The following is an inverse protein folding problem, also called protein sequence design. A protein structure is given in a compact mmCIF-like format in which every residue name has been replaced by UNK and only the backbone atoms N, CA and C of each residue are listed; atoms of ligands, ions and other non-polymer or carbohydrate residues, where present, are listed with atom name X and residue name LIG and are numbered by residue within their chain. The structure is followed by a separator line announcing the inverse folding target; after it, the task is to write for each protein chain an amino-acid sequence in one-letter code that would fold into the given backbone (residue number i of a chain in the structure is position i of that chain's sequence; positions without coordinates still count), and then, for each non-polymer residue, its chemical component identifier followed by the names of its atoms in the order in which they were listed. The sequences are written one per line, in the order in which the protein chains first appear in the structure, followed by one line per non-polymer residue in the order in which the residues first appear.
data_IF_514108012325
#
_entry.id   IF_514108012325
#
_cell.length_a   1.000
_cell.length_b   1.000
_cell.length_c   1.000
_cell.angle_alpha   90.00
_cell.angle_beta   90.00
_cell.angle_gamma   90.00
#
_symmetry.space_group_name_H-M   'P 1'
#
loop_
_entity.id
_entity.type
_entity.pdbx_description
1 polymer ?
#
# COMPACT_ATOMS: atom_id res chain seq x y z
N UNK A 1 -16.93 19.12 8.28
CA UNK A 1 -15.95 18.56 8.73
C UNK A 1 -15.34 17.27 7.83
N UNK A 2 -14.57 17.53 6.88
CA UNK A 2 -14.09 16.29 5.71
C UNK A 2 -13.26 15.19 6.67
N UNK A 3 -13.69 14.22 6.30
CA UNK A 3 -13.37 12.90 6.95
C UNK A 3 -11.73 12.84 6.45
N UNK A 4 -10.87 13.00 7.43
CA UNK A 4 -9.38 12.84 6.42
C UNK A 4 -8.93 11.53 6.71
N UNK A 5 -8.65 10.90 5.52
CA UNK A 5 -7.21 9.69 5.46
C UNK A 5 -8.76 8.44 5.17
N UNK A 6 -9.47 9.01 4.51
CA UNK A 6 -10.85 7.73 3.76
C UNK A 6 -9.74 7.92 2.75
N UNK A 7 -9.57 5.94 2.32
CA UNK A 7 -8.82 5.54 0.67
C UNK A 7 -9.87 6.35 -0.08
N UNK A 8 -9.37 7.31 -1.30
CA UNK A 8 -10.27 7.67 -2.12
C UNK A 8 -9.63 7.25 -3.55
N UNK A 9 -10.71 5.83 -4.23
CA UNK A 9 -9.49 5.59 -5.63
C UNK A 9 -9.49 6.77 -6.31
N UNK A 10 -8.24 6.68 -6.49
CA UNK A 10 -7.78 8.18 -7.58
C UNK A 10 -9.13 8.19 -8.94
N UNK A 11 -9.26 8.97 -9.09
CA UNK A 11 -10.04 9.67 -10.57
C UNK A 11 -9.92 8.72 -10.89
N UNK A 12 -10.43 7.98 -11.83
CA UNK A 12 -10.81 6.83 -12.86
C UNK A 12 -10.80 8.45 -14.36
N UNK A 13 -9.82 7.84 -14.60
CA UNK A 13 -9.76 8.97 -15.81
C UNK A 13 -10.99 9.18 -16.66
N UNK A 14 -12.10 9.89 -16.56
CA UNK A 14 -13.45 10.23 -17.14
C UNK A 14 -12.78 10.51 -18.69
N UNK A 15 -13.73 9.87 -19.54
CA UNK A 15 -13.73 10.36 -20.67
C UNK A 15 -13.27 10.51 -21.65
N UNK A 16 -12.38 10.06 -22.52
CA UNK A 16 -11.91 10.34 -24.08
C UNK A 16 -12.28 9.42 -24.43
N UNK A 17 -12.99 9.64 -25.72
CA UNK A 17 -13.90 8.41 -26.80
C UNK A 17 -13.45 7.06 -26.53
N UNK A 18 -13.99 6.07 -26.65
CA UNK A 18 -13.97 4.74 -26.73
C UNK A 18 -13.12 3.91 -27.98
N UNK A 19 -11.22 3.81 -28.25
CA UNK A 19 -11.09 2.97 -29.08
C UNK A 19 -11.35 1.69 -28.27
N UNK A 20 -12.14 0.66 -28.18
CA UNK A 20 -11.73 -1.21 -27.99
C UNK A 20 -10.40 -1.41 -28.28
N UNK A 21 -9.42 -1.26 -26.72
CA UNK A 21 -8.47 -2.52 -26.96
C UNK A 21 -9.13 -3.13 -25.77
N UNK A 22 -8.84 -4.32 -26.73
CA UNK A 22 -9.21 -6.28 -26.40
C UNK A 22 -8.29 -6.36 -25.12
N UNK A 23 -8.67 -6.55 -24.16
CA UNK A 23 -8.09 -7.11 -22.90
C UNK A 23 -7.73 -6.77 -21.76
N UNK A 24 -8.94 -5.47 -21.03
CA UNK A 24 -8.70 -5.14 -19.65
C UNK A 24 -9.59 -6.68 -18.61
N UNK A 25 -8.17 -6.92 -17.70
CA UNK A 25 -8.88 -7.72 -16.43
C UNK A 25 -10.31 -7.02 -16.32
N UNK A 26 -11.57 -7.80 -16.05
CA UNK A 26 -12.76 -7.56 -15.31
C UNK A 26 -12.06 -7.44 -13.85
N UNK A 27 -11.75 -7.08 -14.25
CA UNK A 27 -11.44 -6.85 -12.17
C UNK A 27 -11.40 -5.20 -11.64
N UNK A 28 -11.78 -5.12 -10.93
CA UNK A 28 -12.10 -3.44 -10.40
C UNK A 28 -10.35 -3.01 -9.59
N UNK A 29 -10.40 -1.98 -9.45
CA UNK A 29 -9.05 -1.10 -8.61
C UNK A 29 -9.12 -2.06 -7.26
N UNK A 30 -7.72 -2.66 -6.77
CA UNK A 30 -7.55 -3.35 -5.91
C UNK A 30 -6.70 -2.73 -4.90
N UNK A 31 -6.81 -2.69 -3.42
CA UNK A 31 -5.65 -1.88 -2.39
C UNK A 31 -5.38 -3.06 -2.11
N UNK A 32 -3.64 -3.33 -2.17
CA UNK A 32 -2.98 -4.36 -1.53
C UNK A 32 -2.64 -3.47 0.12
N UNK A 33 -2.39 -4.12 1.09
CA UNK A 33 -2.01 -4.05 2.30
C UNK A 33 -0.97 -5.08 2.46
N UNK A 34 0.31 -4.31 2.41
CA UNK A 34 1.65 -5.05 2.83
C UNK A 34 2.18 -4.99 4.17
N UNK A 35 2.20 -6.06 4.45
CA UNK A 35 3.26 -6.71 6.07
C UNK A 35 4.78 -6.43 5.62
N UNK A 36 5.10 -6.00 6.81
CA UNK A 36 6.24 -5.93 7.14
C UNK A 36 7.14 -6.38 7.11
N UNK A 37 7.17 -8.05 6.81
CA UNK A 37 8.03 -9.49 5.88
C UNK A 37 8.21 -9.13 4.91
N UNK A 38 7.45 -8.66 4.14
CA UNK A 38 7.12 -8.58 2.68
C UNK A 38 8.29 -7.51 2.33
N UNK A 39 8.34 -6.68 2.81
CA UNK A 39 9.09 -5.24 2.33
C UNK A 39 10.82 -5.62 2.85
N UNK A 40 10.61 -6.31 4.33
CA UNK A 40 12.21 -6.79 4.64
C UNK A 40 12.51 -7.84 3.92
N UNK A 41 11.84 -8.71 3.13
CA UNK A 41 12.55 -9.34 2.23
C UNK A 41 13.10 -8.62 0.64
N UNK A 42 11.96 -7.69 0.11
CA UNK A 42 11.84 -7.24 -1.13
C UNK A 42 11.66 -5.40 -1.11
N UNK A 43 12.56 -5.03 -1.30
CA UNK A 43 12.17 -3.20 -0.48
C UNK A 43 11.84 -3.00 -2.06
N UNK A 44 11.64 -3.40 -3.05
CA UNK A 44 11.00 -3.05 -4.72
C UNK A 44 9.66 -3.77 -4.67
N UNK A 45 8.95 -4.18 -3.40
CA UNK A 45 7.55 -4.86 -3.36
C UNK A 45 6.71 -4.02 -3.67
N UNK A 46 6.71 -2.78 -3.19
CA UNK A 46 5.61 -1.76 -3.02
C UNK A 46 5.71 -0.90 -4.81
N UNK A 47 6.51 -1.55 -5.59
CA UNK A 47 6.42 -0.68 -6.84
C UNK A 47 6.10 -2.06 -8.03
N UNK A 48 5.56 -2.88 -7.16
CA UNK A 48 5.31 -4.09 -8.22
C UNK A 48 3.81 -4.26 -8.58
N UNK A 49 2.40 -3.98 -7.80
CA UNK A 49 1.27 -3.49 -8.24
C UNK A 49 1.11 -2.67 -9.05
N UNK A 50 1.96 -2.14 -10.17
CA UNK A 50 1.42 -1.12 -11.38
C UNK A 50 0.32 -0.85 -11.14
N UNK A 51 -1.48 -1.08 -11.88
CA UNK A 51 -2.08 -0.42 -11.54
C UNK A 51 -2.97 -0.03 -10.90
N UNK A 52 -2.60 -0.76 -9.38
CA UNK A 52 -3.43 -0.90 -8.02
C UNK A 52 -2.79 -0.37 -6.63
N UNK A 53 -3.57 0.48 -6.04
CA UNK A 53 -2.95 0.81 -5.43
C UNK A 53 -2.57 -0.19 -3.64
N UNK A 54 -1.43 0.65 -3.16
CA UNK A 54 -0.78 0.27 -2.02
C UNK A 54 -1.23 1.09 -0.69
N UNK A 55 -0.85 0.29 0.64
CA UNK A 55 -1.49 0.64 1.65
C UNK A 55 -0.40 0.63 2.92
N UNK A 56 0.35 1.04 3.27
CA UNK A 56 1.08 0.79 4.46
C UNK A 56 0.73 1.43 5.60
N UNK A 57 0.21 0.51 6.44
CA UNK A 57 -0.42 0.23 8.17
C UNK A 57 0.72 1.35 8.78
N UNK A 58 0.52 2.12 9.81
CA UNK A 58 1.21 3.15 10.65
C UNK A 58 1.97 1.61 11.91
N UNK A 59 1.65 0.58 12.01
CA UNK A 59 2.94 -0.57 12.69
C UNK A 59 3.80 -0.99 11.77
N UNK A 60 3.22 -1.00 10.50
CA UNK A 60 4.44 -1.76 9.13
C UNK A 60 5.34 -0.86 9.56
N UNK A 61 5.41 0.78 9.18
CA UNK A 61 6.10 2.13 9.42
C UNK A 61 7.34 1.82 10.75
N UNK A 62 6.66 1.82 11.65
CA UNK A 62 7.12 2.06 12.83
C UNK A 62 8.21 0.09 13.43
N UNK A 63 7.23 -0.92 12.93
CA UNK A 63 8.30 -2.18 12.47
C UNK A 63 9.58 -1.98 11.82
N UNK A 64 9.09 -1.17 10.67
CA UNK A 64 10.36 -0.76 9.51
C UNK A 64 11.57 -0.07 10.27
N UNK A 65 10.49 1.15 10.82
CA UNK A 65 11.95 2.21 11.60
C UNK A 65 12.93 1.34 12.80
N UNK A 66 12.06 0.08 13.33
CA UNK A 66 12.51 -0.58 14.37
C UNK A 66 13.74 -1.44 14.10
N UNK A 67 13.77 -1.70 12.74
CA UNK A 67 14.32 -2.85 12.08
C UNK A 67 15.37 -2.27 11.12
N UNK A 68 15.79 -0.85 10.88
CA UNK A 68 16.68 -0.24 10.60
C UNK A 68 18.26 -0.59 10.94
N UNK A 69 18.73 -0.45 12.42
CA UNK A 69 19.52 -1.28 12.94
C UNK A 69 20.36 -2.63 12.46
N UNK A 70 21.54 -2.60 12.39
CA UNK A 70 22.38 -3.94 11.91
C UNK A 70 22.64 -4.05 10.77
N UNK A 71 23.40 -5.31 10.11
CA UNK A 71 24.59 -5.69 9.16
C UNK A 71 23.35 -6.54 8.44
N UNK A 72 21.70 -7.47 8.80
CA UNK A 72 21.36 -8.30 7.96
C UNK A 72 21.26 -7.98 6.66
N UNK A 73 20.73 -8.52 6.01
CA UNK A 73 20.18 -8.35 4.87
C UNK A 73 18.52 -7.60 4.99
N UNK A 74 17.45 -7.91 5.92
CA UNK A 74 16.51 -7.31 6.39
C UNK A 74 16.87 -5.83 6.45
N UNK A 75 17.71 -6.06 7.37
CA UNK A 75 17.68 -4.21 7.86
C UNK A 75 18.75 -3.63 6.40
N UNK A 76 19.42 -3.83 5.42
CA UNK A 76 19.43 -3.35 4.40
C UNK A 76 18.40 -2.89 3.82
N UNK A 77 17.47 -3.83 3.52
CA UNK A 77 16.60 -3.81 2.51
C UNK A 77 15.47 -2.94 3.53
N UNK A 78 15.18 -2.97 4.87
CA UNK A 78 14.47 -1.89 5.43
C UNK A 78 14.95 -0.45 5.20
N UNK A 79 16.25 0.06 5.44
CA UNK A 79 16.81 0.80 4.86
C UNK A 79 16.71 1.56 3.60
N UNK A 80 16.30 0.77 2.38
CA UNK A 80 16.23 0.74 1.15
C UNK A 80 14.81 0.99 0.45
N UNK A 81 13.89 0.62 1.73
CA UNK A 81 12.17 0.91 1.64
C UNK A 81 12.16 2.15 2.29
N UNK A 82 12.99 2.51 3.54
CA UNK A 82 12.57 4.30 4.10
C UNK A 82 13.13 5.33 2.86
N UNK A 83 14.21 5.03 2.14
CA UNK A 83 15.03 6.12 1.50
C UNK A 83 13.59 5.96 0.01
N UNK A 84 13.59 5.11 -0.05
CA UNK A 84 11.72 5.06 -1.27
C UNK A 84 10.65 5.68 -0.68
N UNK A 85 10.46 5.57 0.14
CA UNK A 85 9.83 6.24 1.08
C UNK A 85 9.88 8.36 1.11
N UNK A 86 11.36 8.35 1.88
CA UNK A 86 11.68 9.44 1.88
C UNK A 86 11.47 10.37 0.77
N UNK A 87 12.04 9.53 -0.16
CA UNK A 87 12.24 10.21 -2.05
C UNK A 87 10.39 10.80 -2.15
N UNK A 88 9.69 9.76 -2.02
CA UNK A 88 8.36 9.40 -2.46
C UNK A 88 7.78 10.99 -1.81
N UNK A 89 8.05 10.95 -0.41
CA UNK A 89 7.50 12.21 0.33
C UNK A 89 8.02 13.63 0.37
N UNK A 90 9.12 13.96 -0.54
CA UNK A 90 10.13 14.83 -0.63
C UNK A 90 8.62 15.93 -1.27
N UNK A 91 8.75 16.92 -0.18
CA UNK A 91 7.94 18.15 -0.76
C UNK A 91 6.70 17.84 -0.96
N UNK A 92 6.12 16.97 -0.74
CA UNK A 92 4.79 16.51 -0.41
C UNK A 92 3.89 17.25 0.63
N UNK A 93 2.67 17.78 0.18
CA UNK A 93 1.78 18.24 1.25
C UNK A 93 1.05 17.52 2.06
N UNK A 94 0.67 17.43 3.48
CA UNK A 94 -0.72 16.46 3.97
C UNK A 94 -1.53 16.31 3.02
N UNK A 95 -1.78 17.05 1.92
CA UNK A 95 -3.31 16.64 1.19
C UNK A 95 -3.13 15.46 0.14
N UNK A 96 -1.94 16.28 -0.16
CA UNK A 96 -1.15 15.00 -1.32
C UNK A 96 -1.23 13.49 -0.84
N UNK A 97 -0.65 13.70 0.00
CA UNK A 97 -0.50 12.22 0.93
C UNK A 97 -2.07 11.52 1.51
N UNK A 98 -2.82 12.33 1.89
CA UNK A 98 -4.17 11.82 2.17
C UNK A 98 -5.02 11.62 0.80
N UNK A 99 -4.28 11.91 -0.32
CA UNK A 99 -4.61 11.75 -1.81
C UNK A 99 -4.25 10.35 -2.65
N UNK A 100 -3.02 9.94 -1.45
CA UNK A 100 -2.02 8.69 -2.24
C UNK A 100 -1.14 9.12 -3.07
N UNK A 101 -0.07 8.92 -2.74
CA UNK A 101 1.16 9.23 -3.75
C UNK A 101 1.47 8.36 -4.93
N UNK A 102 1.62 9.03 -6.11
CA UNK A 102 1.82 8.31 -7.40
C UNK A 102 2.89 7.15 -6.97
N UNK A 103 2.83 6.06 -7.96
CA UNK A 103 3.97 5.07 -7.72
C UNK A 103 4.71 5.34 -8.76
N UNK A 104 6.10 5.88 -9.17
CA UNK A 104 6.84 5.30 -9.69
C UNK A 104 7.09 4.43 -10.40
N UNK A 105 6.69 4.69 -12.16
CA UNK A 105 7.12 3.42 -12.97
C UNK A 105 8.67 3.38 -13.27
N UNK A 106 8.80 2.03 -13.34
CA UNK A 106 10.17 1.66 -13.95
C UNK A 106 11.15 1.01 -12.89
N UNK A 107 10.27 0.58 -11.74
CA UNK A 107 10.77 -0.56 -11.04
C UNK A 107 10.52 -2.02 -10.97
N UNK A 108 9.32 -1.89 -11.85
CA UNK A 108 8.94 -3.57 -12.24
C UNK A 108 9.73 -3.48 -13.83
N UNK A 109 10.68 -4.76 -13.48
CA UNK A 109 11.09 -5.43 -14.46
C UNK A 109 10.38 -5.32 -16.15
N UNK A 110 8.99 -4.67 -16.04
CA UNK A 110 8.44 -5.08 -17.34
C UNK A 110 9.08 -3.41 -17.75
N UNK A 111 10.04 -3.59 -18.60
CA UNK A 111 10.12 -2.69 -19.66
C UNK A 111 9.19 -1.99 -20.76
N UNK A 112 7.98 -1.89 -20.23
CA UNK A 112 6.50 -1.68 -21.00
C UNK A 112 6.03 -0.69 -20.81
N UNK A 113 6.46 0.57 -21.36
CA UNK A 113 5.94 1.42 -21.54
C UNK A 113 4.19 2.11 -21.41
N UNK A 114 3.89 2.04 -20.02
CA UNK A 114 3.01 2.40 -19.61
C UNK A 114 3.36 2.97 -18.01
N UNK A 115 2.91 4.19 -17.63
CA UNK A 115 3.06 4.41 -16.40
C UNK A 115 2.37 4.16 -15.52
N UNK A 116 3.25 3.74 -14.55
CA UNK A 116 1.89 3.65 -13.23
C UNK A 116 0.96 4.39 -12.98
N UNK A 117 -0.47 3.71 -12.51
CA UNK A 117 -1.37 4.33 -12.51
C UNK A 117 -2.02 4.00 -10.87
N UNK A 118 -1.53 3.08 -10.17
CA UNK A 118 -1.58 2.91 -8.56
C UNK A 118 -0.95 4.56 -7.98
N UNK A 119 -1.36 4.44 -6.36
CA UNK A 119 -1.36 5.11 -5.14
C UNK A 119 -0.68 4.40 -4.21
N UNK A 120 0.01 4.76 -3.43
CA UNK A 120 0.71 4.60 -2.30
C UNK A 120 -0.26 5.27 -1.27
N UNK A 121 -1.11 4.91 -0.40
CA UNK A 121 -1.67 5.47 0.51
C UNK A 121 -0.63 4.57 1.86
N UNK A 122 -0.79 5.54 3.16
CA UNK A 122 -0.22 5.43 4.14
C UNK A 122 -1.56 5.54 5.42
N UNK A 123 -1.75 5.01 6.40
CA UNK A 123 -2.58 5.12 7.65
C UNK A 123 -2.81 6.39 8.56
N UNK A 124 -3.10 7.56 8.07
CA UNK A 124 -3.33 8.77 8.53
C UNK A 124 -4.64 8.77 9.66
N UNK A 125 -5.12 8.03 9.76
CA UNK A 125 -6.14 7.53 11.38
C UNK A 125 -6.09 6.46 11.46
N UNK A 126 -6.74 6.09 12.66
CA UNK A 126 -6.77 5.03 13.52
C UNK A 126 -7.98 4.39 13.17
N UNK A 127 -7.82 3.16 12.38
CA UNK A 127 -8.62 2.32 11.77
C UNK A 127 -8.78 0.58 12.93
N UNK A 128 -9.67 0.34 13.14
CA UNK A 128 -10.01 -0.52 13.89
C UNK A 128 -10.90 -1.92 13.62
N UNK A 129 -10.78 -3.32 13.32
CA UNK A 129 -12.10 -3.84 13.23
C UNK A 129 -11.81 -4.85 14.30
N UNK A 130 -12.90 -5.49 14.71
CA UNK A 130 -12.65 -6.11 16.05
C UNK A 130 -12.56 -7.83 15.24
N UNK A 131 -11.36 -8.17 15.75
CA UNK A 131 -10.93 -9.73 15.26
C UNK A 131 -11.66 -11.09 16.50
N UNK A 132 -11.41 -11.80 15.93
CA UNK A 132 -12.28 -13.03 16.75
C UNK A 132 -11.31 -13.43 18.24
N UNK A 133 -12.14 -13.67 18.74
CA UNK A 133 -11.18 -14.01 20.44
C UNK A 133 -10.13 -15.31 19.94
N UNK A 134 -10.43 -15.68 19.18
CA UNK A 134 -9.33 -17.14 18.72
C UNK A 134 -8.48 -16.98 18.69
N UNK A 135 -8.04 -15.36 17.68
CA UNK A 135 -6.79 -14.85 17.50
C UNK A 135 -5.93 -14.26 19.03
N UNK A 136 -4.84 -15.00 19.45
CA UNK A 136 -4.19 -15.08 20.76
C UNK A 136 -3.44 -13.60 20.29
N UNK A 137 -3.66 -12.77 21.12
CA UNK A 137 -2.26 -11.62 21.64
C UNK A 137 -2.91 -10.07 21.04
N UNK A 138 -2.02 -8.97 21.30
CA UNK A 138 -1.49 -7.69 20.58
C UNK A 138 -0.29 -8.06 19.38
N UNK A 139 -0.22 -8.55 18.19
CA UNK A 139 0.90 -8.71 17.88
C UNK A 139 0.67 -7.62 16.71
N UNK A 140 1.71 -7.14 15.91
CA UNK A 140 1.74 -6.20 14.66
C UNK A 140 0.92 -6.66 13.79
N UNK A 141 0.94 -8.29 13.41
CA UNK A 141 0.38 -8.85 12.17
C UNK A 141 -1.30 -8.67 12.89
N UNK A 142 -1.83 -9.12 14.34
CA UNK A 142 -3.16 -8.74 14.37
C UNK A 142 -3.41 -7.28 14.27
N UNK A 143 -2.66 -6.26 14.14
CA UNK A 143 -2.82 -4.81 13.96
C UNK A 143 -3.15 -4.60 12.53
N UNK A 144 -2.37 -5.47 11.73
CA UNK A 144 -2.65 -5.34 10.46
C UNK A 144 -3.74 -5.77 9.71
N UNK A 145 -4.16 -7.04 10.33
CA UNK A 145 -5.20 -7.82 10.01
C UNK A 145 -6.34 -7.18 10.01
N UNK A 146 -6.55 -6.45 11.73
CA UNK A 146 -7.60 -5.68 11.74
C UNK A 146 -7.82 -4.51 11.14
N UNK A 147 -6.88 -4.09 10.54
CA UNK A 147 -6.63 -2.42 10.00
C UNK A 147 -7.16 -3.20 8.57
N UNK A 148 -6.97 -4.03 8.07
CA UNK A 148 -7.11 -4.60 6.48
C UNK A 148 -8.46 -5.33 6.63
N UNK A 149 -8.95 -5.79 7.60
CA UNK A 149 -10.65 -5.58 7.71
C UNK A 149 -11.38 -4.41 8.22
N UNK A 150 -11.20 -3.43 8.12
CA UNK A 150 -11.56 -2.19 8.70
C UNK A 150 -11.71 -1.54 7.29
N UNK A 151 -10.60 -1.56 6.80
CA UNK A 151 -10.51 -1.36 5.24
C UNK A 151 -11.55 -2.20 4.19
N UNK A 152 -11.15 -3.17 4.23
CA UNK A 152 -12.69 -3.81 3.36
C UNK A 152 -13.81 -3.68 3.92
N UNK A 153 -14.47 -3.22 5.09
CA UNK A 153 -15.62 -2.88 5.74
C UNK A 153 -15.80 -1.43 5.36
N UNK A 154 -14.93 -0.45 4.80
CA UNK A 154 -15.21 1.02 4.81
C UNK A 154 -15.55 1.13 2.71
N UNK A 155 -14.36 0.01 2.17
CA UNK A 155 -14.21 0.19 0.88
C UNK A 155 -15.39 -1.08 0.02
N UNK A 156 -16.22 -0.42 -0.21
CA UNK A 156 -17.61 -1.72 -0.82
C UNK A 156 -17.33 -1.85 -2.39
N UNK A 157 -16.65 -0.63 -2.84
CA UNK A 157 -16.48 -0.94 -3.82
C UNK A 157 -15.06 -1.42 -4.57
N UNK A 158 -14.14 -1.23 -3.65
CA UNK A 158 -12.58 -2.04 -4.07
C UNK A 158 -12.42 -3.23 -3.35
N UNK A 159 -11.44 -4.22 -3.56
CA UNK A 159 -11.18 -5.24 -3.15
C UNK A 159 -9.87 -5.24 -2.43
N UNK A 160 -10.16 -5.47 -1.03
CA UNK A 160 -8.94 -5.37 -0.31
C UNK A 160 -8.12 -6.70 -0.17
N UNK A 161 -6.52 -6.48 -0.37
CA UNK A 161 -5.91 -7.79 -0.13
C UNK A 161 -4.61 -7.55 0.79
N UNK A 162 -4.98 -8.20 1.76
CA UNK A 162 -3.41 -8.42 2.75
C UNK A 162 -2.17 -9.07 2.21
N UNK A 163 -1.26 -9.05 1.65
CA UNK A 163 -0.06 -9.40 1.00
C UNK A 163 0.95 -9.65 2.58
N UNK A 164 1.29 -10.74 2.68
CA UNK A 164 2.22 -11.24 3.80
C UNK A 164 3.08 -12.64 3.11
N UNK A 165 4.48 -12.78 4.07
CA UNK A 165 4.81 -13.61 3.32
C UNK A 165 4.74 -14.61 4.57
N UNK A 166 4.30 -14.21 5.80
CA UNK A 166 4.60 -15.39 6.37
C UNK A 166 3.53 -16.31 6.70
N UNK A 167 3.78 -17.68 6.26
CA UNK A 167 2.96 -19.06 5.87
C UNK A 167 3.18 -19.54 7.69
#
# INVERSE_FOLDING_TARGET
LKQRGVYEPGPTAASGEARAVKGRPRGGRRLFVLDTNVLMHDPTAIFRFEEHDVYLPMVVLEELDAHKKGLSEASRNVRQVSRFLDDMMRDVTKEQIDLGLKLPSGYSGNHGKRPSSGRLFFQTRQLSSPLPESLPGQSGDNAILAQTLALQNEQKDARVILVSKDI
#
